data_IF_051568785768
#
_entry.id   IF_051568785768
#
_cell.length_a   1.000
_cell.length_b   1.000
_cell.length_c   1.000
_cell.angle_alpha   90.00
_cell.angle_beta   90.00
_cell.angle_gamma   90.00
#
_symmetry.space_group_name_H-M   'P 1'
#
loop_
_entity.id
_entity.type
_entity.pdbx_description
1 polymer ?
#
# COMPACT_ATOMS: atom_id res chain seq x y z
N UNK A 1 18.33 6.82 -30.50
CA UNK A 1 17.78 5.78 -29.09
C UNK A 1 19.05 5.65 -27.86
N UNK A 2 18.52 5.60 -27.35
CA UNK A 2 20.03 5.20 -25.73
C UNK A 2 20.30 3.68 -25.96
N UNK A 3 18.82 3.58 -25.81
CA UNK A 3 18.87 1.70 -25.32
C UNK A 3 17.70 1.13 -26.21
N UNK A 4 17.71 -0.26 -26.61
CA UNK A 4 16.97 -1.07 -28.03
C UNK A 4 16.77 -2.53 -27.33
N UNK A 5 15.83 -2.91 -26.53
CA UNK A 5 15.43 -4.02 -26.21
C UNK A 5 15.26 -5.33 -27.22
N UNK A 6 15.65 -6.18 -27.37
CA UNK A 6 15.41 -6.94 -28.93
C UNK A 6 14.89 -8.00 -28.88
N UNK A 7 13.72 -8.64 -29.39
CA UNK A 7 13.39 -10.20 -29.83
C UNK A 7 12.70 -10.52 -29.14
N UNK A 8 11.93 -9.96 -27.77
CA UNK A 8 11.44 -10.27 -26.61
C UNK A 8 9.67 -10.89 -27.04
N UNK A 9 8.81 -10.69 -26.33
CA UNK A 9 7.21 -10.34 -26.14
C UNK A 9 7.15 -9.48 -25.05
N UNK A 10 6.54 -8.12 -26.07
CA UNK A 10 6.09 -6.94 -25.30
C UNK A 10 4.69 -7.62 -24.47
N UNK A 11 4.41 -7.22 -23.11
CA UNK A 11 3.10 -7.71 -22.38
C UNK A 11 2.65 -6.20 -22.39
N UNK A 12 1.47 -5.71 -22.46
CA UNK A 12 0.57 -5.04 -21.94
C UNK A 12 -0.49 -5.33 -21.18
N UNK A 13 -1.57 -4.28 -20.87
CA UNK A 13 -2.79 -4.90 -19.47
C UNK A 13 -3.65 -5.73 -20.82
N UNK A 14 -3.86 -5.43 -21.97
CA UNK A 14 -4.82 -6.09 -22.91
C UNK A 14 -4.10 -6.67 -23.71
N UNK A 15 -2.99 -7.08 -24.47
CA UNK A 15 -2.40 -8.18 -25.23
C UNK A 15 -0.74 -8.37 -24.99
N UNK A 16 0.06 -9.20 -26.04
CA UNK A 16 1.20 -9.61 -25.68
C UNK A 16 1.62 -9.97 -27.22
N UNK A 17 2.31 -9.41 -27.51
CA UNK A 17 2.91 -9.68 -29.16
C UNK A 17 4.50 -9.72 -29.37
N UNK A 18 4.97 -9.99 -30.26
CA UNK A 18 6.56 -10.12 -30.69
C UNK A 18 7.36 -8.64 -30.87
N UNK A 19 7.60 -8.01 -30.23
CA UNK A 19 8.40 -6.25 -30.80
C UNK A 19 9.34 -6.14 -30.13
N UNK A 20 10.60 -4.75 -30.63
CA UNK A 20 11.34 -4.58 -30.21
C UNK A 20 11.11 -3.31 -29.77
N UNK A 21 11.35 -2.52 -28.36
CA UNK A 21 11.60 -1.08 -27.64
C UNK A 21 12.43 -0.89 -27.77
N UNK A 22 12.64 0.21 -28.27
CA UNK A 22 13.31 1.43 -28.60
C UNK A 22 12.95 2.17 -27.22
N UNK A 23 14.04 3.12 -26.39
CA UNK A 23 13.70 4.24 -25.12
C UNK A 23 14.81 5.40 -26.16
N UNK A 24 14.46 6.33 -25.88
CA UNK A 24 14.99 7.58 -25.58
C UNK A 24 14.63 8.46 -24.52
N UNK A 25 15.86 8.78 -24.10
CA UNK A 25 15.61 10.07 -22.58
C UNK A 25 14.76 9.54 -22.18
N UNK A 26 15.14 8.49 -21.53
CA UNK A 26 14.20 7.58 -20.64
C UNK A 26 12.86 7.29 -20.63
N UNK A 27 12.52 7.57 -22.20
CA UNK A 27 11.30 7.26 -22.26
C UNK A 27 11.33 6.12 -23.64
N UNK A 28 9.87 5.52 -23.73
CA UNK A 28 9.78 4.39 -25.28
C UNK A 28 9.71 5.24 -25.70
N UNK A 29 10.36 5.34 -26.77
CA UNK A 29 10.11 6.09 -28.32
C UNK A 29 9.32 5.54 -29.32
N UNK A 30 9.97 3.84 -29.63
CA UNK A 30 9.09 3.46 -30.80
C UNK A 30 8.99 2.16 -30.04
N UNK A 31 8.13 1.26 -30.03
CA UNK A 31 7.35 -0.43 -30.25
C UNK A 31 7.21 -1.02 -31.69
N UNK A 32 8.03 -1.79 -32.09
CA UNK A 32 8.01 -2.37 -33.54
C UNK A 32 8.77 -3.57 -33.61
N UNK A 33 8.80 -3.88 -35.01
CA UNK A 33 9.58 -4.89 -35.25
C UNK A 33 10.45 -4.81 -36.15
N UNK A 34 11.94 -5.40 -35.68
CA UNK A 34 12.95 -5.62 -36.52
C UNK A 34 13.68 -3.71 -36.72
N UNK A 35 13.61 -3.49 -35.37
CA UNK A 35 14.35 -1.89 -34.95
C UNK A 35 15.80 -2.17 -35.30
N UNK A 36 16.53 -0.98 -36.03
CA UNK A 36 17.65 -0.72 -36.15
C UNK A 36 18.73 0.11 -34.54
N UNK A 37 19.58 -0.51 -34.32
CA UNK A 37 20.19 0.07 -33.45
C UNK A 37 21.25 1.31 -34.07
N UNK A 38 20.85 2.91 -33.40
CA UNK A 38 22.13 3.54 -33.63
C UNK A 38 23.23 3.51 -33.38
N UNK A 39 24.41 4.01 -33.87
CA UNK A 39 26.13 4.26 -33.92
C UNK A 39 26.04 4.02 -31.66
N UNK A 40 25.30 4.22 -30.93
CA UNK A 40 25.40 4.34 -29.52
C UNK A 40 24.68 3.80 -28.73
N UNK A 41 23.72 3.46 -29.62
CA UNK A 41 22.67 2.15 -28.27
C UNK A 41 23.10 1.12 -27.92
N UNK A 42 22.74 1.10 -26.79
CA UNK A 42 22.84 -0.29 -25.61
C UNK A 42 21.86 -1.21 -26.30
N UNK A 43 22.27 -2.76 -26.59
CA UNK A 43 21.13 -3.78 -27.03
C UNK A 43 20.95 -4.37 -25.90
N UNK A 44 19.69 -4.85 -25.76
CA UNK A 44 19.73 -5.99 -24.65
C UNK A 44 18.71 -6.99 -26.00
N UNK A 45 19.20 -8.28 -25.52
CA UNK A 45 18.81 -9.09 -26.03
C UNK A 45 17.89 -9.79 -25.12
N UNK A 46 16.73 -9.96 -25.62
CA UNK A 46 15.45 -10.00 -24.47
C UNK A 46 14.57 -11.75 -25.46
N UNK A 47 15.31 -12.01 -26.51
CA UNK A 47 14.76 -13.22 -27.23
C UNK A 47 14.42 -14.19 -26.51
N UNK A 48 13.36 -14.64 -26.07
CA UNK A 48 12.30 -15.82 -25.28
C UNK A 48 12.00 -14.88 -23.89
N UNK A 49 12.54 -14.01 -23.79
CA UNK A 49 11.69 -13.05 -22.94
C UNK A 49 10.54 -12.43 -23.06
N UNK A 50 9.67 -11.98 -21.55
CA UNK A 50 8.85 -10.96 -21.86
C UNK A 50 9.42 -9.95 -21.45
N UNK A 51 8.62 -8.64 -22.13
CA UNK A 51 8.82 -7.58 -21.83
C UNK A 51 7.94 -6.62 -21.31
N UNK A 52 7.80 -6.58 -20.08
CA UNK A 52 6.66 -5.50 -19.08
C UNK A 52 7.16 -4.46 -18.87
N UNK A 53 6.32 -3.26 -18.33
CA UNK A 53 6.29 -2.26 -17.73
C UNK A 53 6.73 -2.60 -16.53
N UNK A 54 7.95 -1.84 -15.84
CA UNK A 54 8.22 -2.09 -14.28
C UNK A 54 6.98 -2.18 -13.33
N UNK A 55 6.57 -3.24 -12.55
CA UNK A 55 6.34 -3.03 -11.29
C UNK A 55 5.78 -1.71 -10.25
N UNK A 56 5.14 -1.29 -10.14
CA UNK A 56 4.61 -0.17 -9.55
C UNK A 56 4.20 -0.85 -8.06
N UNK A 57 4.82 -0.66 -6.70
CA UNK A 57 4.07 -1.53 -5.56
C UNK A 57 3.94 0.11 -4.97
N UNK A 58 2.10 -0.48 -4.67
CA UNK A 58 1.40 0.88 -4.40
C UNK A 58 1.55 0.89 -3.02
N UNK A 59 1.93 -0.05 -1.65
CA UNK A 59 1.71 -0.22 -0.85
C UNK A 59 3.27 -0.85 0.41
N UNK A 60 4.01 0.27 0.83
CA UNK A 60 5.33 -0.02 0.90
C UNK A 60 5.71 0.52 2.23
N UNK A 61 6.24 0.43 3.16
CA UNK A 61 7.12 0.95 4.93
C UNK A 61 8.34 0.72 4.67
N UNK A 62 8.76 1.65 4.35
CA UNK A 62 10.36 2.15 4.03
C UNK A 62 10.58 2.79 5.20
N UNK A 63 11.78 2.05 6.62
CA UNK A 63 12.34 3.14 7.50
C UNK A 63 10.96 3.77 8.35
N UNK A 64 9.90 3.28 8.29
CA UNK A 64 8.70 3.37 9.21
C UNK A 64 9.04 3.01 10.62
N UNK A 65 9.13 3.74 12.02
CA UNK A 65 9.07 3.91 12.98
C UNK A 65 7.02 2.72 13.43
N UNK A 66 7.49 1.73 14.06
CA UNK A 66 6.24 1.34 14.49
C UNK A 66 6.48 0.59 15.86
N UNK A 67 5.79 0.24 16.57
CA UNK A 67 5.56 -0.50 17.76
C UNK A 67 6.84 -0.82 18.56
N UNK A 68 7.17 0.41 18.99
CA UNK A 68 9.01 0.70 19.39
C UNK A 68 10.39 0.15 18.54
N UNK A 69 9.96 -0.29 17.22
CA UNK A 69 11.26 -0.53 16.09
C UNK A 69 10.93 0.45 14.99
N UNK A 70 12.02 -0.23 14.54
CA UNK A 70 11.72 0.93 13.22
C UNK A 70 12.16 -0.07 12.03
N UNK A 71 11.29 -0.19 10.72
CA UNK A 71 11.36 -1.14 9.57
C UNK A 71 12.71 -1.41 9.36
N UNK A 72 12.80 -2.55 9.09
CA UNK A 72 14.84 -3.16 8.71
C UNK A 72 15.34 -2.44 7.69
N UNK A 73 14.06 -2.08 6.13
CA UNK A 73 14.57 -1.58 5.24
C UNK A 73 14.29 -0.21 5.27
N UNK A 74 15.32 1.10 4.67
CA UNK A 74 15.54 2.20 4.23
C UNK A 74 14.99 2.28 3.04
N UNK A 75 15.01 3.54 3.13
CA UNK A 75 14.84 3.44 1.64
C UNK A 75 15.49 3.33 0.27
N UNK A 76 17.00 3.33 0.48
CA UNK A 76 18.05 2.69 -0.31
C UNK A 76 18.14 1.21 -0.24
N UNK A 77 18.12 0.59 0.89
CA UNK A 77 18.15 -0.90 1.08
C UNK A 77 16.45 -1.24 0.46
N UNK A 78 15.68 -0.86 0.78
CA UNK A 78 14.05 -1.25 0.50
C UNK A 78 13.84 -1.39 -1.07
N UNK A 79 14.23 0.12 -1.20
CA UNK A 79 14.04 0.56 -2.95
C UNK A 79 14.87 -0.02 -3.71
N UNK A 80 16.04 -0.62 -3.46
CA UNK A 80 17.14 -1.58 -4.57
C UNK A 80 16.79 -3.24 -4.59
N UNK A 81 16.29 -3.50 -3.41
CA UNK A 81 15.64 -4.95 -3.42
C UNK A 81 14.19 -4.96 -4.47
N UNK A 82 13.33 -4.33 -4.21
CA UNK A 82 12.67 -3.80 -5.36
C UNK A 82 12.64 -3.73 -6.58
N UNK A 83 14.26 -2.87 -6.97
CA UNK A 83 14.54 -2.82 -8.27
C UNK A 83 14.95 -3.80 -8.79
N UNK A 84 15.46 -4.87 -7.94
CA UNK A 84 15.77 -6.42 -8.02
C UNK A 84 15.01 -7.34 -8.35
N UNK A 85 13.56 -7.06 -8.07
CA UNK A 85 12.56 -7.58 -8.30
C UNK A 85 11.53 -7.11 -9.49
N UNK A 86 11.89 -6.16 -10.03
CA UNK A 86 11.33 -5.61 -10.86
C UNK A 86 10.72 -4.55 -10.72
N UNK A 87 10.25 -4.06 -9.65
CA UNK A 87 9.71 -2.85 -9.33
C UNK A 87 10.41 -1.56 -9.89
N UNK A 88 9.68 -0.34 -10.43
CA UNK A 88 10.84 0.77 -10.69
C UNK A 88 9.86 2.11 -9.84
N UNK A 89 8.78 1.81 -9.07
CA UNK A 89 7.89 2.73 -8.33
C UNK A 89 7.55 2.02 -6.96
N UNK A 90 7.60 2.83 -5.85
CA UNK A 90 7.15 2.32 -4.95
C UNK A 90 6.38 3.71 -4.13
N UNK A 91 5.07 3.61 -3.56
CA UNK A 91 4.69 4.00 -2.96
C UNK A 91 4.76 4.11 -1.49
N UNK A 92 5.19 4.81 -0.79
CA UNK A 92 5.24 4.93 1.05
C UNK A 92 4.27 5.51 1.95
N UNK A 93 4.11 5.50 3.02
CA UNK A 93 2.99 6.03 3.94
C UNK A 93 3.57 7.26 4.67
N UNK A 94 3.55 7.94 4.98
CA UNK A 94 3.96 9.64 5.54
C UNK A 94 3.08 9.46 6.87
N UNK A 95 3.57 9.29 7.91
CA UNK A 95 2.52 9.40 9.47
C UNK A 95 2.83 10.60 9.84
N UNK A 96 1.22 11.38 9.79
CA UNK A 96 1.24 12.43 10.50
C UNK A 96 1.20 12.44 12.13
N UNK A 97 1.56 13.54 12.60
CA UNK A 97 2.25 13.59 14.06
C UNK A 97 0.85 14.10 14.81
N UNK A 98 0.80 14.20 15.86
CA UNK A 98 -0.47 15.02 16.61
C UNK A 98 -0.19 16.48 16.60
N UNK A 99 -0.84 17.23 16.13
CA UNK A 99 -0.85 18.47 16.56
C UNK A 99 0.56 18.73 14.51
N UNK A 100 0.70 18.03 13.88
CA UNK A 100 1.16 18.16 12.80
C UNK A 100 0.59 18.40 11.89
N UNK A 101 0.94 19.18 10.78
CA UNK A 101 -0.11 19.75 9.42
C UNK A 101 0.39 18.23 8.57
N UNK A 102 -0.15 17.61 7.69
CA UNK A 102 0.23 16.86 6.61
C UNK A 102 1.36 17.15 5.69
N UNK A 103 1.36 18.90 5.53
CA UNK A 103 2.29 19.04 4.45
C UNK A 103 3.85 19.46 5.29
N UNK A 104 3.65 19.26 6.61
CA UNK A 104 4.77 19.52 7.07
C UNK A 104 5.27 17.82 7.61
N UNK A 105 4.36 17.02 7.72
CA UNK A 105 5.25 15.33 7.51
C UNK A 105 5.29 14.89 6.50
N UNK A 106 4.45 15.38 5.45
CA UNK A 106 5.06 15.22 3.91
C UNK A 106 6.95 15.89 4.04
N UNK A 107 7.03 17.07 4.18
CA UNK A 107 8.26 17.30 3.78
C UNK A 107 9.51 16.41 4.59
N UNK A 108 8.84 16.38 6.23
CA UNK A 108 9.80 15.49 6.90
C UNK A 108 10.40 14.04 6.49
N UNK A 109 9.07 13.50 5.98
CA UNK A 109 9.25 12.04 5.29
C UNK A 109 10.21 12.16 4.44
N UNK A 110 9.96 13.06 3.05
CA UNK A 110 10.75 13.29 1.81
C UNK A 110 12.25 13.46 1.86
N UNK A 111 12.30 14.82 3.24
CA UNK A 111 13.70 14.55 3.54
C UNK A 111 14.66 13.75 3.84
N UNK A 112 13.63 12.44 4.76
CA UNK A 112 14.17 11.22 5.35
C UNK A 112 14.60 10.41 3.81
N UNK A 113 13.64 10.17 3.16
CA UNK A 113 13.77 9.92 1.74
C UNK A 113 14.77 9.81 0.67
N UNK A 114 15.03 11.52 0.16
CA UNK A 114 16.28 12.16 -0.06
C UNK A 114 17.66 11.45 0.29
N UNK A 115 17.78 11.75 2.28
CA UNK A 115 19.19 11.48 2.52
C UNK A 115 19.43 10.08 2.34
N UNK A 116 18.15 8.97 2.27
CA UNK A 116 18.87 7.24 2.24
C UNK A 116 19.03 7.64 0.63
N UNK A 117 18.88 8.04 -0.31
CA UNK A 117 19.13 7.43 -1.60
C UNK A 117 17.88 6.92 -2.67
N UNK A 118 16.84 6.74 -2.39
CA UNK A 118 16.32 6.03 -3.07
C UNK A 118 16.97 5.26 -4.51
N UNK A 119 16.64 4.45 -4.92
CA UNK A 119 17.08 3.39 -6.06
C UNK A 119 16.31 3.31 -7.17
N UNK A 120 14.80 3.56 -7.33
CA UNK A 120 14.02 4.08 -8.00
C UNK A 120 12.91 5.29 -8.13
N UNK A 121 12.17 5.31 -8.51
CA UNK A 121 11.18 6.39 -8.30
C UNK A 121 10.00 6.08 -7.31
N UNK A 122 9.61 7.16 -6.34
CA UNK A 122 8.65 6.96 -5.55
C UNK A 122 7.42 8.23 -4.95
N UNK A 123 6.45 7.77 -4.65
CA UNK A 123 6.01 9.01 -4.05
C UNK A 123 5.01 8.36 -2.59
N UNK A 124 3.88 9.62 -2.51
CA UNK A 124 3.76 8.72 -0.98
C UNK A 124 1.95 8.61 -0.77
N UNK A 125 1.73 8.17 0.67
CA UNK A 125 0.31 8.10 0.75
C UNK A 125 0.40 8.70 1.96
N UNK A 126 -0.59 9.63 2.52
CA UNK A 126 -0.28 10.18 3.40
C UNK A 126 -1.45 10.08 4.37
N UNK A 127 -0.44 9.39 5.85
CA UNK A 127 -1.35 8.83 6.93
C UNK A 127 -2.04 9.71 7.90
N UNK A 128 -3.05 10.04 7.95
CA UNK A 128 -4.51 10.65 8.60
C UNK A 128 -4.04 10.39 10.44
N UNK A 129 -3.45 10.71 11.15
CA UNK A 129 -3.33 10.71 12.07
C UNK A 129 -3.95 12.28 13.14
N UNK A 130 -4.45 13.31 12.76
CA UNK A 130 -4.90 13.84 13.17
C UNK A 130 -5.74 14.93 12.47
N UNK A 131 -7.01 15.03 12.77
CA UNK A 131 -7.92 16.13 12.03
C UNK A 131 -8.65 16.92 13.25
N UNK A 132 -8.18 16.91 14.23
CA UNK A 132 -9.54 17.61 15.27
C UNK A 132 -9.48 18.93 14.76
N UNK A 133 -8.47 19.56 14.17
CA UNK A 133 -8.82 21.45 13.54
C UNK A 133 -9.22 21.39 12.51
N UNK A 134 -9.70 22.31 11.64
CA UNK A 134 -10.37 22.47 10.32
C UNK A 134 -8.36 23.53 9.61
N UNK A 135 -7.81 23.41 10.14
CA UNK A 135 -6.28 23.72 9.92
C UNK A 135 -5.60 22.20 9.87
N UNK A 136 -5.66 21.39 10.37
CA UNK A 136 -5.08 19.96 10.14
C UNK A 136 -6.01 19.44 8.88
N UNK A 137 -7.15 19.65 8.67
CA UNK A 137 -8.16 18.74 7.82
C UNK A 137 -7.82 19.69 6.55
N UNK A 138 -7.53 21.39 6.52
CA UNK A 138 -7.62 21.45 5.18
C UNK A 138 -5.93 21.70 4.57
N UNK A 139 -4.85 20.87 5.71
CA UNK A 139 -3.55 21.02 5.21
C UNK A 139 -3.82 19.59 4.21
N UNK A 140 -4.53 19.06 3.48
CA UNK A 140 -4.50 17.98 2.60
C UNK A 140 -4.63 18.48 1.54
N UNK A 141 -5.02 19.91 1.35
CA UNK A 141 -5.09 20.79 0.32
C UNK A 141 -3.45 21.25 -0.42
N UNK A 142 -2.68 21.30 0.62
CA UNK A 142 -1.13 21.61 0.37
C UNK A 142 -0.42 20.11 -0.23
N UNK A 143 -1.15 19.37 -0.01
CA UNK A 143 -0.67 18.23 -0.22
C UNK A 143 -1.04 17.38 -1.57
N UNK A 144 -1.91 17.46 -2.03
CA UNK A 144 -2.34 17.71 -3.05
C UNK A 144 -1.64 18.66 -3.96
N UNK A 145 -1.88 19.90 -3.61
CA UNK A 145 -1.17 20.68 -4.61
C UNK A 145 0.33 20.44 -4.90
N UNK A 146 1.23 19.39 -4.31
CA UNK A 146 2.62 19.05 -4.68
C UNK A 146 2.59 17.71 -5.03
N UNK A 147 1.16 17.30 -5.84
CA UNK A 147 0.82 15.91 -6.36
C UNK A 147 0.97 14.81 -5.38
N UNK A 148 0.53 14.97 -4.42
CA UNK A 148 0.26 13.51 -3.25
C UNK A 148 -1.35 13.99 -3.02
N UNK A 149 -1.99 12.76 -3.86
CA UNK A 149 -3.47 13.19 -3.93
C UNK A 149 -4.45 11.94 -3.39
N UNK A 150 -3.59 10.90 -2.56
CA UNK A 150 -4.01 9.78 -1.57
C UNK A 150 -3.99 9.58 -0.28
N UNK A 151 -4.67 9.36 0.56
CA UNK A 151 -4.87 9.88 2.22
C UNK A 151 -4.75 7.96 2.68
N UNK A 152 -4.30 8.00 3.61
CA UNK A 152 -4.67 6.81 4.70
C UNK A 152 -5.09 6.99 5.87
N UNK A 153 -6.55 6.70 6.16
CA UNK A 153 -6.98 6.64 7.58
C UNK A 153 -6.66 5.24 8.56
N UNK A 154 -6.35 5.27 9.26
CA UNK A 154 -6.57 4.01 10.48
C UNK A 154 -7.61 3.82 10.97
N UNK A 155 -8.31 2.74 11.32
CA UNK A 155 -9.17 2.64 12.30
C UNK A 155 -8.86 1.99 13.18
N UNK A 156 -7.91 1.59 13.64
CA UNK A 156 -7.10 0.59 14.53
C UNK A 156 -5.88 1.17 15.25
N UNK A 157 -5.32 1.09 15.99
CA UNK A 157 -4.40 1.36 16.87
C UNK A 157 -4.50 2.91 17.42
N UNK A 158 -3.26 3.06 18.46
CA UNK A 158 -3.74 4.46 19.14
C UNK A 158 -3.69 5.65 18.07
N UNK A 159 -3.29 6.00 17.20
CA UNK A 159 -2.93 6.93 16.09
C UNK A 159 -4.31 6.83 15.37
N UNK A 160 -4.92 5.62 15.55
CA UNK A 160 -6.09 5.85 14.41
C UNK A 160 -7.03 7.16 14.77
N UNK A 161 -7.85 7.40 14.08
CA UNK A 161 -8.84 8.37 13.63
C UNK A 161 -10.28 7.45 14.17
N UNK A 162 -11.63 8.44 14.88
CA UNK A 162 -12.57 7.65 14.92
C UNK A 162 -13.87 8.00 13.80
N UNK A 163 -14.77 7.59 13.60
CA UNK A 163 -15.66 7.42 13.03
C UNK A 163 -16.08 8.78 12.17
N UNK A 164 -16.39 9.84 13.30
CA UNK A 164 -16.23 11.44 12.87
C UNK A 164 -15.56 12.14 11.79
N UNK A 165 -14.15 11.74 12.48
CA UNK A 165 -12.68 12.19 11.67
C UNK A 165 -12.73 11.31 10.61
N UNK A 166 -12.97 10.29 10.30
CA UNK A 166 -12.84 9.57 9.19
C UNK A 166 -13.84 10.04 8.40
N UNK A 167 -14.99 10.08 8.32
CA UNK A 167 -16.06 10.99 7.65
C UNK A 167 -15.69 11.94 7.25
N UNK A 168 -15.20 13.10 7.90
CA UNK A 168 -14.82 14.34 7.45
C UNK A 168 -13.64 14.72 6.79
N UNK A 169 -12.81 13.33 6.77
CA UNK A 169 -11.48 13.21 5.76
C UNK A 169 -11.80 12.61 4.62
N UNK A 170 -13.15 11.79 4.36
CA UNK A 170 -13.82 11.42 3.22
C UNK A 170 -14.36 12.62 2.53
N UNK A 171 -15.02 13.46 3.33
CA UNK A 171 -16.02 14.56 2.80
C UNK A 171 -15.37 15.41 2.30
N UNK A 172 -14.24 15.64 2.95
CA UNK A 172 -12.95 16.88 2.48
C UNK A 172 -12.43 16.51 1.52
N UNK A 173 -11.82 15.16 1.03
CA UNK A 173 -11.42 14.78 -0.11
C UNK A 173 -12.04 14.74 -1.24
N UNK A 174 -13.75 14.23 -1.03
CA UNK A 174 -14.66 14.56 -2.03
C UNK A 174 -14.41 16.00 -3.13
N UNK A 175 -14.31 16.97 -2.07
CA UNK A 175 -13.99 18.11 -2.47
C UNK A 175 -12.91 18.61 -3.07
N UNK A 176 -11.65 18.08 -2.71
CA UNK A 176 -10.29 18.23 -3.79
C UNK A 176 -9.66 16.88 -4.35
N UNK A 177 -10.91 16.03 -4.56
CA UNK A 177 -10.55 14.53 -5.65
C UNK A 177 -9.59 14.02 -5.30
N UNK A 178 -9.45 14.09 -4.17
CA UNK A 178 -8.25 12.84 -3.56
C UNK A 178 -8.53 11.82 -3.24
N UNK A 179 -8.26 10.68 -2.97
CA UNK A 179 -8.38 9.22 -2.56
C UNK A 179 -8.04 8.70 -1.32
N UNK A 180 -9.25 8.55 -0.55
CA UNK A 180 -9.06 7.78 0.65
C UNK A 180 -8.75 6.26 0.92
N UNK A 181 -7.70 6.14 1.37
CA UNK A 181 -7.28 4.35 1.56
C UNK A 181 -7.57 4.33 3.16
N UNK A 182 -7.62 3.02 3.93
CA UNK A 182 -8.13 2.68 4.92
C UNK A 182 -7.66 1.48 5.07
N UNK A 183 -6.75 1.65 6.43
CA UNK A 183 -6.45 0.08 6.98
C UNK A 183 -7.96 -0.46 8.04
N UNK A 184 -8.73 -1.23 8.10
CA UNK A 184 -9.95 -1.24 8.26
C UNK A 184 -9.94 -2.28 9.33
N UNK A 185 -9.97 -2.34 11.18
CA UNK A 185 -9.83 -3.27 11.73
C UNK A 185 -11.05 -2.14 13.10
N UNK A 186 -11.67 -3.16 13.63
CA UNK A 186 -12.28 -2.82 14.98
C UNK A 186 -11.62 -2.49 16.16
N UNK A 187 -10.89 -1.25 16.26
CA UNK A 187 -10.07 -0.55 17.43
C UNK A 187 -10.36 -1.49 18.89
N UNK A 188 -11.89 -1.03 19.04
CA UNK A 188 -12.23 -1.11 20.70
C UNK A 188 -12.27 -2.45 20.88
N UNK A 189 -13.00 -3.57 19.57
CA UNK A 189 -12.85 -5.04 19.95
C UNK A 189 -11.61 -5.64 19.87
N UNK A 190 -10.36 -4.82 19.28
CA UNK A 190 -9.22 -5.82 19.06
C UNK A 190 -8.72 -5.72 20.78
N UNK A 191 -8.64 -4.32 21.01
CA UNK A 191 -8.01 -3.70 22.22
C UNK A 191 -9.07 -4.54 23.43
N UNK A 192 -10.33 -4.79 23.74
CA UNK A 192 -10.53 -5.81 24.41
C UNK A 192 -10.02 -7.07 24.62
N UNK A 193 -10.25 -7.61 22.97
CA UNK A 193 -9.72 -9.20 23.12
C UNK A 193 -7.76 -9.29 23.15
N UNK A 194 -7.01 -8.00 23.47
CA UNK A 194 -5.54 -7.87 23.62
C UNK A 194 -5.66 -8.18 25.02
N UNK A 195 -6.74 -7.16 25.83
CA UNK A 195 -6.59 -7.47 27.10
C UNK A 195 -6.73 -8.31 28.07
N UNK A 196 -7.70 -9.25 27.22
CA UNK A 196 -8.34 -10.40 27.61
C UNK A 196 -7.53 -11.57 27.87
N UNK A 197 -6.56 -11.59 26.50
CA UNK A 197 -5.61 -12.72 26.47
C UNK A 197 -4.39 -12.42 26.86
N UNK A 198 -4.16 -11.00 27.27
CA UNK A 198 -2.81 -10.93 28.39
C UNK A 198 -2.99 -11.29 29.61
N UNK A 199 -4.22 -10.52 30.25
CA UNK A 199 -4.85 -11.68 31.27
C UNK A 199 -4.87 -12.99 31.79
N UNK A 200 -5.12 -13.79 30.64
CA UNK A 200 -4.82 -14.84 30.57
C UNK A 200 -3.54 -15.29 30.14
N UNK A 201 -2.58 -14.93 30.31
CA UNK A 201 -0.78 -14.92 29.98
C UNK A 201 -0.96 -15.76 28.21
N UNK A 202 -1.75 -15.27 27.71
CA UNK A 202 -2.00 -15.81 26.59
C UNK A 202 -1.18 -14.84 25.19
N UNK A 203 -0.38 -15.06 25.04
CA UNK A 203 1.05 -14.15 24.17
C UNK A 203 1.65 -14.67 23.00
N UNK A 204 1.46 -16.15 22.92
CA UNK A 204 1.43 -16.29 21.43
C UNK A 204 0.79 -15.69 20.57
N UNK A 205 1.64 -16.11 18.98
CA UNK A 205 1.48 -15.83 17.67
C UNK A 205 -0.01 -15.84 17.33
N UNK A 206 -0.36 -17.02 17.80
CA UNK A 206 -1.96 -17.65 17.32
C UNK A 206 -2.72 -16.45 18.06
N UNK A 207 -2.74 -15.95 19.12
CA UNK A 207 -3.76 -14.58 19.89
C UNK A 207 -3.33 -13.23 19.14
N UNK A 208 -2.67 -13.29 18.39
CA UNK A 208 -2.16 -11.77 17.22
C UNK A 208 -3.59 -12.34 16.93
N UNK A 209 -3.57 -13.43 15.69
CA UNK A 209 -4.54 -13.73 14.83
C UNK A 209 -5.70 -13.40 15.82
N UNK A 210 -6.32 -14.14 17.17
CA UNK A 210 -7.43 -14.12 17.62
C UNK A 210 -7.73 -13.17 18.00
N UNK A 211 -6.80 -11.83 18.04
CA UNK A 211 -7.37 -10.36 18.63
C UNK A 211 -7.59 -9.68 17.39
N UNK A 212 -7.18 -9.95 15.87
CA UNK A 212 -7.26 -9.52 14.89
C UNK A 212 -7.92 -9.88 13.60
N UNK A 213 -9.01 -11.26 14.46
CA UNK A 213 -9.62 -12.07 13.74
C UNK A 213 -10.41 -11.48 12.30
N UNK A 214 -11.05 -12.60 11.42
CA UNK A 214 -12.07 -11.83 9.62
C UNK A 214 -13.20 -11.01 10.80
N UNK A 215 -13.87 -11.84 11.75
CA UNK A 215 -14.68 -10.68 12.32
C UNK A 215 -14.53 -8.96 12.87
N UNK A 216 -13.68 -8.92 13.10
CA UNK A 216 -13.01 -7.64 13.76
C UNK A 216 -12.41 -6.73 11.88
N UNK A 217 -11.71 -7.66 11.10
CA UNK A 217 -11.83 -6.68 10.43
C UNK A 217 -12.94 -6.80 9.40
N UNK A 218 -13.70 -7.60 8.96
CA UNK A 218 -14.35 -7.78 8.00
C UNK A 218 -16.02 -6.80 8.98
N UNK A 219 -16.11 -6.26 10.03
CA UNK A 219 -16.96 -5.37 10.57
C UNK A 219 -16.60 -4.22 9.87
N UNK A 220 -15.14 -3.92 10.42
CA UNK A 220 -14.77 -2.67 9.76
C UNK A 220 -14.62 -1.98 8.89
N UNK A 221 -14.51 -3.23 7.85
CA UNK A 221 -14.45 -3.00 6.33
C UNK A 221 -15.85 -2.65 5.64
N UNK A 222 -17.08 -2.85 5.97
CA UNK A 222 -18.11 -2.86 5.80
C UNK A 222 -18.70 -1.47 6.58
N UNK A 223 -18.27 -1.00 7.56
CA UNK A 223 -18.33 0.07 8.38
C UNK A 223 -17.98 1.20 7.36
N UNK A 224 -16.52 1.50 7.00
CA UNK A 224 -15.85 2.01 6.56
C UNK A 224 -16.39 2.33 4.86
N UNK A 225 -16.59 1.42 4.08
CA UNK A 225 -17.62 1.63 2.72
C UNK A 225 -18.98 2.03 3.32
N UNK A 226 -19.78 2.04 4.29
CA UNK A 226 -20.91 2.67 4.18
C UNK A 226 -20.74 4.25 4.48
N UNK A 227 -19.71 4.40 5.10
CA UNK A 227 -19.27 6.28 5.54
C UNK A 227 -18.55 6.92 4.24
N UNK A 228 -17.89 5.92 3.57
CA UNK A 228 -17.84 6.38 2.08
C UNK A 228 -19.00 6.75 1.05
N UNK A 229 -19.53 5.91 1.09
CA UNK A 229 -21.03 5.85 0.52
C UNK A 229 -21.64 7.00 1.21
N UNK A 230 -21.84 7.09 2.30
CA UNK A 230 -22.45 8.72 3.14
C UNK A 230 -21.90 9.85 2.36
N UNK A 231 -20.94 9.59 2.48
CA UNK A 231 -19.67 11.00 2.28
C UNK A 231 -19.67 10.95 0.85
N UNK A 232 -20.31 10.19 -0.29
CA UNK A 232 -20.76 10.33 -1.39
C UNK A 232 -19.21 10.55 -1.93
N UNK A 233 -17.92 9.61 -1.73
CA UNK A 233 -16.64 9.72 -2.92
C UNK A 233 -16.24 8.46 -2.35
N UNK A 234 -14.82 8.19 -3.24
CA UNK A 234 -14.47 7.04 -3.35
C UNK A 234 -13.49 6.28 -2.41
N UNK A 235 -13.37 5.12 -1.99
CA UNK A 235 -12.68 4.65 -1.03
C UNK A 235 -11.73 3.04 -1.01
N UNK A 236 -10.39 3.72 -0.97
CA UNK A 236 -9.91 2.20 -1.28
C UNK A 236 -9.47 1.10 0.03
N UNK A 237 -10.13 0.14 0.02
CA UNK A 237 -9.97 -0.84 1.47
C UNK A 237 -8.17 -1.90 0.79
N UNK A 238 -7.36 -0.93 1.94
CA UNK A 238 -6.09 -1.73 1.83
C UNK A 238 -5.64 -3.03 2.29
N UNK A 239 -5.12 -3.63 1.98
CA UNK A 239 -4.45 -5.26 2.15
C UNK A 239 -5.86 -6.12 3.02
N UNK A 240 -6.93 -6.22 1.88
CA UNK A 240 -7.93 -6.81 2.31
C UNK A 240 -7.82 -8.66 2.58
N UNK A 241 -8.01 -8.82 3.39
CA UNK A 241 -7.43 -10.27 4.47
C UNK A 241 -8.79 -11.09 4.28
N UNK A 242 -9.81 -10.51 4.41
CA UNK A 242 -11.40 -11.54 4.30
C UNK A 242 -12.83 -11.36 4.24
N UNK A 243 -13.26 -12.87 3.88
CA UNK A 243 -13.95 -12.84 2.92
C UNK A 243 -15.47 -11.66 2.96
N UNK A 244 -15.74 -11.35 4.06
CA UNK A 244 -16.92 -10.52 4.34
C UNK A 244 -16.30 -9.04 3.61
N UNK A 245 -15.41 -8.64 3.83
CA UNK A 245 -14.81 -7.22 3.34
C UNK A 245 -14.97 -7.51 1.62
N UNK A 246 -14.24 -8.30 1.06
CA UNK A 246 -14.77 -9.03 -0.54
C UNK A 246 -15.69 -8.61 -1.16
N UNK A 247 -16.56 -9.38 -0.31
CA UNK A 247 -18.26 -9.33 -0.08
C UNK A 247 -19.24 -8.22 -0.38
N UNK A 248 -18.78 -7.39 0.66
CA UNK A 248 -19.05 -6.11 0.89
C UNK A 248 -18.45 -5.04 -0.46
N UNK A 249 -17.31 -5.37 -0.60
CA UNK A 249 -16.48 -4.17 -2.25
C UNK A 249 -16.87 -4.70 -3.56
N UNK A 250 -17.50 -5.99 -3.52
CA UNK A 250 -17.95 -6.75 -4.85
C UNK A 250 -19.66 -5.79 -4.78
N UNK A 251 -20.52 -5.56 -3.58
CA UNK A 251 -21.95 -5.47 -3.18
C UNK A 251 -21.76 -3.35 -4.05
N UNK A 252 -20.72 -2.96 -2.91
CA UNK A 252 -21.08 -1.56 -3.25
C UNK A 252 -20.79 -1.53 -4.57
N UNK A 253 -19.56 -1.97 -5.39
CA UNK A 253 -19.15 -1.84 -6.71
C UNK A 253 -20.40 -2.20 -7.82
N UNK A 254 -21.27 -3.29 -7.31
CA UNK A 254 -22.40 -3.68 -8.01
C UNK A 254 -23.54 -2.60 -7.98
N UNK A 255 -23.52 -1.91 -6.89
CA UNK A 255 -24.35 -0.81 -7.03
C UNK A 255 -24.16 0.59 -7.19
N UNK A 256 -22.79 0.77 -7.66
CA UNK A 256 -22.23 1.67 -9.02
C UNK A 256 -21.54 3.06 -8.10
N UNK A 257 -20.73 2.06 -6.56
CA UNK A 257 -20.15 3.13 -5.63
C UNK A 257 -18.82 2.65 -5.87
N UNK A 258 -17.65 4.03 -6.15
CA UNK A 258 -16.22 3.95 -6.67
C UNK A 258 -15.47 3.31 -5.40
N UNK A 259 -15.89 1.92 -5.05
CA UNK A 259 -15.09 1.49 -3.82
C UNK A 259 -13.95 0.12 -5.04
N UNK A 260 -12.65 0.34 -3.72
CA UNK A 260 -11.55 -0.70 -4.33
C UNK A 260 -11.21 -1.03 -3.53
N UNK A 261 -9.95 -1.95 -3.83
CA UNK A 261 -9.31 -2.72 -2.90
C UNK A 261 -8.00 -3.47 -3.03
N UNK A 262 -7.34 -3.81 -2.66
CA UNK A 262 -6.22 -4.63 -2.95
C UNK A 262 -6.02 -5.35 -1.97
N UNK A 263 -5.23 -6.84 -2.30
CA UNK A 263 -4.45 -7.33 -1.21
C UNK A 263 -3.00 -8.03 -1.04
N UNK A 264 -2.51 -8.72 -0.30
CA UNK A 264 -0.88 -8.94 -0.46
C UNK A 264 -0.76 -10.40 -0.71
N UNK A 265 0.13 -10.38 -1.26
CA UNK A 265 0.44 -11.88 -1.49
C UNK A 265 1.08 -13.34 -0.71
N UNK A 266 1.11 -12.36 0.58
CA UNK A 266 1.18 -13.94 1.70
C UNK A 266 -0.55 -14.18 1.74
N UNK A 267 -1.64 -13.38 2.16
CA UNK A 267 -3.09 -13.40 1.80
C UNK A 267 -3.17 -14.92 1.24
N UNK A 268 -2.70 -14.52 -0.26
CA UNK A 268 -3.14 -15.44 -1.33
C UNK A 268 -1.93 -16.86 -0.86
N UNK A 269 -1.06 -17.08 -0.35
CA UNK A 269 -0.32 -18.38 0.11
C UNK A 269 -0.25 -18.73 1.31
N UNK A 270 -0.36 -18.26 1.88
CA UNK A 270 -0.66 -18.68 3.59
C UNK A 270 -2.25 -18.64 4.20
N UNK A 271 -2.31 -19.05 5.46
CA UNK A 271 -3.87 -19.23 5.95
C UNK A 271 -3.03 -18.77 7.63
N UNK A 272 -4.11 -18.83 8.46
CA UNK A 272 -4.08 -18.77 9.54
C UNK A 272 -3.45 -19.80 10.63
N UNK A 273 -3.74 -20.77 9.87
CA UNK A 273 -2.43 -21.93 10.46
C UNK A 273 -0.94 -21.97 10.60
N UNK A 274 -0.77 -21.31 10.15
CA UNK A 274 1.11 -20.64 10.12
C UNK A 274 1.50 -20.06 12.12
N UNK A 275 0.22 -19.28 12.16
CA UNK A 275 0.22 -18.50 13.70
C UNK A 275 0.52 -20.05 14.80
N UNK A 276 -0.23 -20.88 14.18
CA UNK A 276 0.58 -22.24 15.15
C UNK A 276 1.35 -23.13 14.81
N UNK A 277 1.84 -23.23 13.64
CA UNK A 277 2.74 -24.35 13.45
C UNK A 277 3.90 -23.87 12.68
N UNK A 278 3.81 -22.40 11.78
CA UNK A 278 4.57 -22.30 11.03
C UNK A 278 4.81 -22.78 9.94
N UNK A 279 6.19 -23.12 9.56
CA UNK A 279 6.44 -23.79 8.26
C UNK A 279 8.02 -24.17 8.85
N UNK A 280 8.01 -25.50 9.06
CA UNK A 280 9.06 -26.21 10.13
C UNK A 280 10.17 -26.57 9.00
N UNK A 281 9.35 -27.19 7.54
CA UNK A 281 10.43 -27.50 6.17
C UNK A 281 11.30 -26.49 5.80
N UNK A 282 10.71 -25.04 5.94
CA UNK A 282 11.74 -23.73 5.87
C UNK A 282 12.53 -23.18 6.75
N UNK A 283 12.23 -23.88 8.36
CA UNK A 283 12.94 -23.41 9.58
C UNK A 283 11.92 -22.19 9.78
N UNK A 284 10.98 -21.91 9.11
CA UNK A 284 9.65 -20.83 9.61
C UNK A 284 8.93 -20.60 11.00
N UNK A 285 9.13 -20.10 11.91
CA UNK A 285 8.35 -20.39 12.79
C UNK A 285 7.25 -19.45 13.21
N UNK A 286 6.16 -19.83 13.87
CA UNK A 286 4.78 -18.95 14.01
C UNK A 286 4.52 -17.60 14.10
N UNK A 287 5.47 -17.29 14.86
CA UNK A 287 6.43 -15.64 15.18
C UNK A 287 6.93 -14.96 13.79
N UNK A 288 7.26 -15.91 13.20
CA UNK A 288 8.06 -15.01 11.86
C UNK A 288 6.51 -14.69 10.68
N UNK A 289 5.77 -14.80 11.27
CA UNK A 289 4.34 -14.55 10.17
C UNK A 289 3.31 -13.31 10.71
N UNK A 290 4.30 -13.17 11.92
CA UNK A 290 3.04 -12.25 12.75
C UNK A 290 3.40 -10.64 11.31
N UNK A 291 2.32 -10.27 11.37
CA UNK A 291 1.73 -8.98 10.61
C UNK A 291 0.53 -8.59 10.96
N UNK A 292 0.19 -7.21 10.56
CA UNK A 292 -1.21 -6.95 10.41
C UNK A 292 -1.57 -5.94 9.39
N UNK A 293 -2.73 -6.18 8.87
CA UNK A 293 -3.90 -7.53 9.39
C UNK A 293 -3.33 -8.85 9.26
N UNK A 294 -3.58 -9.79 10.35
CA UNK A 294 -3.00 -11.19 10.29
C UNK A 294 -3.36 -12.06 8.59
N UNK A 295 -2.78 -13.19 8.47
CA UNK A 295 -2.99 -14.49 7.61
C UNK A 295 -4.34 -14.90 7.77
#
# INVERSE_FOLDING_TARGET
MDLLIKGGTVVTATSSFKADVAVKNGKISAIGANLKPEKKTEVVDAKGKMILPGAIDGHTHLAMPFGGTVATDDYFTGTRAAACGGTTTVFDFVLQGVGETMDAALERRDAICKADGPAIDYSYHIGVGDVTTPEMLASMDECVKRGVTSFKVFMVYDFGVDDGQFFETLQHAAKIGALVGVHAENRDVNNCLIKEYLAEGKTDAWYHYMSKNEAVAGEADVRAINLAKMAGTSLYIVHLDNKQGVDAVAQAREEGYPIFAETCPQYLAFTKDVYKNGIPELDLRARDFVCSPPM
#
